data_IF_035305893508
#
_entry.id   IF_035305893508
#
_cell.length_a   1.000
_cell.length_b   1.000
_cell.length_c   1.000
_cell.angle_alpha   90.00
_cell.angle_beta   90.00
_cell.angle_gamma   90.00
#
_symmetry.space_group_name_H-M   'P 1'
#
loop_
_entity.id
_entity.type
_entity.pdbx_description
1 polymer ?
#
# COMPACT_ATOMS: atom_id res chain seq x y z
N UNK A 1 25.55 6.94 9.31
CA UNK A 1 25.64 8.52 8.26
C UNK A 1 24.66 9.06 7.85
N UNK A 2 25.00 10.09 8.19
CA UNK A 2 23.75 11.46 7.63
C UNK A 2 24.00 11.69 6.38
N UNK A 3 23.53 11.30 5.36
CA UNK A 3 23.65 11.56 4.02
C UNK A 3 22.14 12.56 3.52
N UNK A 4 22.87 13.81 3.50
CA UNK A 4 21.81 15.15 3.00
C UNK A 4 20.81 14.68 1.95
N UNK A 5 20.76 13.81 1.13
CA UNK A 5 19.97 12.53 0.38
C UNK A 5 18.76 11.91 1.13
N UNK A 6 18.68 11.46 1.76
CA UNK A 6 17.50 11.50 3.11
C UNK A 6 16.91 11.97 3.55
N UNK A 7 17.55 13.43 3.74
CA UNK A 7 16.67 14.29 4.98
C UNK A 7 15.52 14.51 4.14
N UNK A 8 14.70 14.21 3.10
CA UNK A 8 13.24 14.94 2.73
C UNK A 8 12.92 13.45 3.23
N UNK A 9 12.98 12.16 2.78
CA UNK A 9 12.79 11.18 3.29
C UNK A 9 12.25 10.57 4.54
N UNK A 10 13.08 11.29 5.77
CA UNK A 10 13.37 10.92 6.58
C UNK A 10 12.32 11.74 7.36
N UNK A 11 12.20 13.00 6.94
CA UNK A 11 11.04 14.20 7.29
C UNK A 11 9.74 13.77 6.60
N UNK A 12 9.08 13.16 5.60
CA UNK A 12 7.95 13.14 5.47
C UNK A 12 7.85 11.17 5.84
N UNK A 13 8.18 10.55 6.04
CA UNK A 13 8.14 9.31 7.35
C UNK A 13 8.19 9.58 9.03
N UNK A 14 9.04 10.88 9.08
CA UNK A 14 8.08 11.40 10.55
C UNK A 14 7.26 11.98 10.85
N UNK A 15 6.84 12.77 9.76
CA UNK A 15 5.28 13.48 9.68
C UNK A 15 4.34 12.29 9.48
N UNK A 16 4.72 11.00 8.94
CA UNK A 16 3.49 9.94 8.67
C UNK A 16 2.88 9.91 10.32
N UNK A 17 4.42 9.26 10.68
CA UNK A 17 4.08 8.62 11.98
C UNK A 17 3.81 9.90 13.17
N UNK A 18 3.85 11.10 13.01
CA UNK A 18 3.40 11.91 13.79
C UNK A 18 2.39 12.35 13.43
N UNK A 19 1.61 12.59 12.44
CA UNK A 19 0.13 12.12 12.20
C UNK A 19 -0.89 10.68 12.43
N UNK A 20 0.26 9.49 12.42
CA UNK A 20 -0.77 8.50 13.08
C UNK A 20 -0.83 8.50 14.52
N UNK A 21 0.30 9.34 15.32
CA UNK A 21 -0.13 9.19 16.62
C UNK A 21 -0.87 10.23 17.07
N UNK A 22 -1.08 11.50 16.73
CA UNK A 22 -1.82 12.62 16.67
C UNK A 22 -3.07 11.92 17.03
N UNK A 23 -3.56 10.96 16.20
CA UNK A 23 -5.11 10.85 15.97
C UNK A 23 -5.90 12.12 15.39
N UNK A 24 -7.27 11.88 15.13
CA UNK A 24 -8.40 12.96 15.04
C UNK A 24 -8.73 13.02 13.86
N UNK A 25 -9.78 13.96 13.25
CA UNK A 25 -10.71 14.16 12.09
C UNK A 25 -9.42 13.84 10.55
N UNK A 26 -8.04 14.66 10.93
CA UNK A 26 -7.25 15.18 9.57
C UNK A 26 -6.08 14.53 10.01
N UNK A 27 -6.12 13.53 10.93
CA UNK A 27 -4.79 12.62 10.76
C UNK A 27 -5.02 11.55 9.33
N UNK A 28 -5.95 11.06 9.09
CA UNK A 28 -5.93 10.87 7.89
C UNK A 28 -5.36 11.46 6.72
N UNK A 29 -5.78 12.62 6.33
CA UNK A 29 -5.67 13.36 5.56
C UNK A 29 -3.77 13.78 5.92
N UNK A 30 -3.28 14.05 6.97
CA UNK A 30 -2.08 14.28 7.12
C UNK A 30 -0.87 12.96 6.77
N UNK A 31 -1.17 11.99 7.14
CA UNK A 31 -0.65 10.50 6.84
C UNK A 31 -0.35 10.56 5.07
N UNK A 32 -2.21 10.33 4.70
CA UNK A 32 -2.45 10.62 3.09
C UNK A 32 -0.70 11.54 2.58
N UNK A 33 -1.12 12.67 2.59
CA UNK A 33 -0.57 13.96 2.12
C UNK A 33 1.22 13.73 2.00
N UNK A 34 1.68 12.83 3.53
CA UNK A 34 2.63 13.04 3.79
C UNK A 34 3.43 11.65 2.86
N UNK A 35 2.91 10.64 2.99
CA UNK A 35 3.01 9.45 1.85
C UNK A 35 3.14 10.26 0.70
N UNK A 36 2.50 10.82 -0.12
CA UNK A 36 2.44 11.02 -1.68
C UNK A 36 3.46 12.10 -1.73
N UNK A 37 3.98 12.83 -0.82
CA UNK A 37 5.13 13.61 -0.67
C UNK A 37 6.70 12.76 -0.38
N UNK A 38 6.01 11.74 0.12
CA UNK A 38 7.14 10.66 0.58
C UNK A 38 7.23 9.88 -1.14
N UNK A 39 6.44 9.16 -1.90
CA UNK A 39 6.18 9.07 -3.35
C UNK A 39 7.19 9.71 -4.23
N UNK A 40 6.94 10.90 -3.84
CA UNK A 40 7.35 12.23 -4.93
C UNK A 40 8.75 12.51 -4.72
N UNK A 41 9.43 12.56 -3.80
CA UNK A 41 10.46 12.35 -2.82
C UNK A 41 11.26 11.44 -3.68
N UNK A 42 11.02 9.99 -3.12
CA UNK A 42 11.51 8.69 -4.13
C UNK A 42 11.67 8.59 -5.22
N UNK A 43 10.86 9.21 -6.27
CA UNK A 43 10.64 9.55 -7.14
C UNK A 43 11.84 10.69 -8.28
N UNK A 44 11.51 11.51 -7.78
CA UNK A 44 12.87 12.42 -8.04
C UNK A 44 13.79 12.73 -7.48
N UNK A 45 14.39 11.63 -6.11
CA UNK A 45 15.42 12.10 -5.32
C UNK A 45 16.07 10.77 -6.05
N UNK A 46 15.67 9.64 -5.88
CA UNK A 46 15.73 8.48 -6.24
C UNK A 46 15.41 7.33 -7.62
N UNK A 47 14.86 8.10 -8.43
CA UNK A 47 14.55 7.71 -9.66
C UNK A 47 16.25 7.24 -10.16
N UNK A 48 16.07 6.18 -10.08
CA UNK A 48 17.48 5.56 -10.85
C UNK A 48 17.46 6.45 -12.29
N UNK A 49 18.80 6.50 -12.46
CA UNK A 49 19.56 6.46 -13.94
C UNK A 49 19.45 6.01 -14.39
N UNK A 50 18.53 5.06 -14.42
CA UNK A 50 18.12 3.89 -15.49
C UNK A 50 17.40 4.48 -16.58
N UNK A 51 17.78 5.81 -16.69
CA UNK A 51 17.21 6.13 -18.60
C UNK A 51 18.50 5.76 -19.32
N UNK A 52 19.32 5.34 -18.99
CA UNK A 52 20.24 4.97 -19.96
C UNK A 52 20.86 3.82 -20.20
N UNK A 53 19.54 3.00 -20.23
CA UNK A 53 19.18 1.55 -20.51
C UNK A 53 18.77 1.23 -21.27
N UNK A 54 19.78 0.11 -22.01
CA UNK A 54 19.78 -0.58 -23.56
C UNK A 54 18.10 -1.03 -23.51
N UNK A 55 17.74 -1.03 -24.84
CA UNK A 55 16.40 -1.07 -25.60
C UNK A 55 15.30 -2.21 -24.25
N UNK A 56 16.40 -3.58 -24.75
CA UNK A 56 16.35 -4.71 -24.04
C UNK A 56 16.01 -4.75 -22.56
N UNK A 57 16.32 -3.57 -22.00
CA UNK A 57 16.41 -3.40 -20.30
C UNK A 57 14.53 -2.40 -20.44
N UNK A 58 14.09 -1.91 -21.17
CA UNK A 58 12.65 -1.32 -21.32
C UNK A 58 11.88 -2.43 -21.64
N UNK A 59 12.06 -3.37 -22.19
CA UNK A 59 11.52 -3.95 -22.94
C UNK A 59 11.13 -5.06 -21.85
N UNK A 60 12.01 -5.70 -21.08
CA UNK A 60 11.64 -6.09 -19.62
C UNK A 60 11.14 -5.57 -18.64
N UNK A 61 11.43 -4.33 -18.62
CA UNK A 61 10.62 -3.50 -17.56
C UNK A 61 8.97 -3.47 -18.10
N UNK A 62 8.38 -3.45 -19.53
CA UNK A 62 7.62 -3.42 -19.86
C UNK A 62 6.54 -4.82 -19.66
N UNK A 63 7.61 -5.90 -19.83
CA UNK A 63 6.94 -7.53 -19.47
C UNK A 63 6.49 -7.25 -17.79
N UNK A 64 7.21 -6.93 -16.99
CA UNK A 64 7.21 -7.14 -15.59
C UNK A 64 5.59 -6.02 -14.93
N UNK A 65 5.98 -4.66 -16.26
CA UNK A 65 4.50 -4.07 -15.52
C UNK A 65 3.51 -4.88 -15.75
N UNK A 66 3.44 -5.40 -17.15
CA UNK A 66 1.91 -6.24 -17.44
C UNK A 66 1.51 -7.69 -16.21
N UNK A 67 2.95 -7.71 -16.35
CA UNK A 67 2.81 -8.67 -15.25
C UNK A 67 1.58 -8.30 -13.96
N UNK A 68 2.89 -7.35 -13.30
CA UNK A 68 2.40 -6.55 -12.42
C UNK A 68 0.89 -6.44 -11.75
N UNK A 69 0.83 -5.63 -13.28
CA UNK A 69 -0.73 -5.26 -13.85
C UNK A 69 -1.56 -6.31 -13.90
N UNK A 70 -1.75 -7.77 -13.98
CA UNK A 70 -2.39 -9.09 -14.50
C UNK A 70 -2.40 -9.50 -12.95
N UNK A 71 -1.28 -9.48 -11.82
CA UNK A 71 -1.24 -10.10 -10.79
C UNK A 71 -2.26 -9.03 -9.62
N UNK A 72 -2.39 -7.96 -10.14
CA UNK A 72 -3.47 -7.05 -8.97
C UNK A 72 -4.72 -7.12 -9.68
N UNK A 73 -5.03 -7.38 -11.09
CA UNK A 73 -6.82 -7.79 -11.06
C UNK A 73 -7.00 -9.27 -11.15
N UNK A 74 -5.99 -10.02 -10.66
CA UNK A 74 -6.42 -11.43 -10.60
C UNK A 74 -5.60 -12.04 -9.40
N UNK A 75 -5.27 -11.28 -8.55
CA UNK A 75 -4.73 -11.84 -7.02
C UNK A 75 -5.64 -12.31 -6.49
N UNK A 76 -7.09 -12.05 -6.33
CA UNK A 76 -7.42 -13.11 -5.50
C UNK A 76 -8.32 -14.65 -5.82
N UNK A 77 -7.14 -14.68 -7.32
CA UNK A 77 -7.96 -15.90 -7.99
C UNK A 77 -6.99 -16.84 -7.11
N UNK A 78 -6.66 -18.36 -7.66
CA UNK A 78 -5.79 -19.20 -7.53
C UNK A 78 -4.98 -18.62 -8.32
N UNK A 79 -3.65 -18.32 -8.27
CA UNK A 79 -2.86 -17.32 -10.06
C UNK A 79 -1.58 -18.11 -9.64
N UNK A 80 -0.91 -18.90 -9.91
CA UNK A 80 0.40 -19.62 -10.37
C UNK A 80 1.51 -18.80 -11.22
N UNK A 81 2.57 -19.26 -11.08
CA UNK A 81 3.82 -18.78 -12.01
C UNK A 81 3.44 -19.43 -13.92
N UNK A 82 3.23 -20.81 -13.66
CA UNK A 82 2.56 -21.13 -15.01
C UNK A 82 1.66 -20.19 -15.55
N UNK A 83 0.52 -19.54 -14.95
CA UNK A 83 -0.49 -18.59 -15.34
C UNK A 83 0.50 -17.49 -15.92
N UNK A 84 1.18 -16.89 -15.14
CA UNK A 84 2.19 -15.54 -15.35
C UNK A 84 2.88 -16.06 -16.64
N UNK A 85 3.34 -17.14 -16.94
CA UNK A 85 4.25 -17.35 -17.81
C UNK A 85 3.74 -17.72 -19.30
N UNK A 86 2.14 -18.61 -19.06
CA UNK A 86 1.39 -18.58 -20.59
C UNK A 86 0.84 -17.30 -20.93
N UNK A 87 0.29 -16.49 -19.83
CA UNK A 87 0.09 -14.80 -19.98
C UNK A 87 0.82 -13.90 -20.93
N UNK A 88 2.38 -14.06 -20.30
CA UNK A 88 3.58 -13.31 -20.88
C UNK A 88 4.26 -14.41 -22.40
N UNK A 89 3.66 -15.38 -22.65
CA UNK A 89 4.44 -16.06 -23.59
C UNK A 89 5.89 -16.38 -23.49
N UNK A 90 5.97 -16.69 -22.33
CA UNK A 90 7.35 -16.80 -21.67
C UNK A 90 7.80 -18.45 -20.81
N UNK A 91 8.64 -19.17 -20.74
CA UNK A 91 8.60 -20.20 -20.15
C UNK A 91 8.79 -19.28 -18.66
N UNK A 92 8.64 -20.35 -17.51
CA UNK A 92 8.27 -20.48 -16.04
C UNK A 92 9.43 -19.65 -15.61
N UNK A 93 10.71 -20.54 -15.95
CA UNK A 93 12.12 -20.13 -15.38
C UNK A 93 12.85 -18.27 -15.56
N UNK A 94 12.09 -18.30 -16.86
CA UNK A 94 12.36 -16.85 -17.43
C UNK A 94 11.79 -16.00 -16.65
N UNK A 95 10.31 -16.28 -16.35
CA UNK A 95 9.53 -15.46 -15.60
C UNK A 95 9.89 -15.06 -13.94
N UNK A 96 10.08 -16.74 -13.61
CA UNK A 96 10.46 -16.02 -12.36
C UNK A 96 12.05 -15.82 -11.63
N UNK A 97 12.98 -16.13 -13.08
CA UNK A 97 14.38 -14.72 -12.77
C UNK A 97 13.83 -13.53 -12.55
N UNK A 98 13.22 -12.92 -14.18
CA UNK A 98 13.10 -11.44 -14.38
C UNK A 98 12.29 -11.68 -12.98
N UNK A 99 11.66 -11.55 -12.65
CA UNK A 99 10.55 -11.29 -11.48
C UNK A 99 11.39 -10.63 -10.35
N UNK A 100 11.96 -12.05 -9.99
CA UNK A 100 13.30 -11.05 -9.07
C UNK A 100 13.94 -10.51 -9.29
N UNK A 101 14.43 -10.73 -10.38
CA UNK A 101 15.58 -9.75 -10.51
C UNK A 101 14.94 -8.15 -10.37
N UNK A 102 13.69 -8.14 -11.13
CA UNK A 102 12.95 -6.83 -11.32
C UNK A 102 12.56 -6.31 -10.28
N UNK A 103 11.67 -7.07 -9.12
CA UNK A 103 10.91 -6.74 -8.17
C UNK A 103 11.53 -7.01 -7.21
N UNK A 104 12.40 -7.78 -7.01
CA UNK A 104 13.46 -7.54 -5.66
C UNK A 104 13.09 -9.62 -4.93
N UNK A 105 11.71 -9.78 -5.07
CA UNK A 105 11.03 -10.69 -4.43
C UNK A 105 10.80 -11.95 -5.54
N UNK A 106 10.22 -12.87 -5.05
CA UNK A 106 9.74 -14.26 -5.80
C UNK A 106 8.14 -13.80 -5.70
N UNK A 107 7.72 -14.00 -6.77
CA UNK A 107 6.06 -14.07 -6.89
C UNK A 107 5.28 -14.72 -5.90
N UNK A 108 5.42 -15.52 -5.09
CA UNK A 108 4.43 -16.14 -4.04
C UNK A 108 4.57 -15.21 -3.10
N UNK A 109 5.46 -13.99 -2.71
CA UNK A 109 6.16 -13.52 -1.84
C UNK A 109 5.12 -12.20 -2.12
N UNK A 110 5.27 -11.91 -3.53
CA UNK A 110 4.72 -10.62 -4.26
C UNK A 110 3.15 -10.90 -3.99
N UNK A 111 2.69 -12.12 -4.71
CA UNK A 111 1.27 -12.47 -4.19
C UNK A 111 0.39 -11.85 -3.38
N UNK A 112 1.23 -12.50 -2.21
CA UNK A 112 0.80 -12.52 -0.68
C UNK A 112 0.83 -10.75 -0.03
N UNK A 113 1.75 -10.17 -0.48
CA UNK A 113 1.58 -9.00 -0.24
C UNK A 113 0.49 -8.01 -0.93
N UNK A 114 0.24 -8.77 -2.06
CA UNK A 114 -1.04 -7.88 -2.72
C UNK A 114 -2.05 -8.14 -1.74
N UNK A 115 -2.47 -9.60 -1.74
CA UNK A 115 -3.55 -9.99 -1.11
C UNK A 115 -3.86 -9.64 0.37
N UNK A 116 -2.30 -9.48 0.78
CA UNK A 116 -2.80 -8.48 2.22
C UNK A 116 -2.72 -7.09 2.27
N UNK A 117 -2.43 -6.56 1.70
CA UNK A 117 -2.69 -5.07 1.08
C UNK A 117 -4.09 -4.96 1.07
N UNK A 118 -4.88 -5.65 -0.08
CA UNK A 118 -6.50 -5.73 -0.10
C UNK A 118 -7.15 -5.41 0.96
N UNK A 119 -6.61 -7.28 2.04
CA UNK A 119 -7.44 -7.26 3.09
C UNK A 119 -6.74 -6.39 4.03
N UNK A 120 -5.90 -6.02 4.17
CA UNK A 120 -6.27 -4.53 5.14
C UNK A 120 -7.11 -3.56 4.71
N UNK A 121 -7.39 -3.55 4.01
CA UNK A 121 -8.55 -2.59 3.01
C UNK A 121 -9.26 -2.83 3.54
N UNK A 122 -10.24 -4.09 3.34
CA UNK A 122 -11.36 -4.62 3.38
C UNK A 122 -11.32 -4.52 5.07
N UNK A 123 -10.19 -5.15 5.83
CA UNK A 123 -10.28 -4.73 7.80
C UNK A 123 -11.16 -3.25 7.90
N UNK A 124 -10.34 -2.62 7.34
CA UNK A 124 -10.87 -1.22 7.72
C UNK A 124 -11.96 -0.51 7.12
N UNK A 125 -12.34 -1.03 6.19
CA UNK A 125 -13.94 -0.67 5.82
C UNK A 125 -14.86 -0.76 5.69
N UNK A 126 -15.06 -2.53 6.12
CA UNK A 126 -16.02 -3.42 6.00
C UNK A 126 -16.19 -4.03 7.26
N UNK A 127 -17.23 -4.54 7.66
CA UNK A 127 -17.61 -5.48 9.08
C UNK A 127 -17.64 -6.85 8.77
N UNK A 128 -17.32 -7.16 7.85
CA UNK A 128 -17.30 -8.94 6.83
C UNK A 128 -16.74 -9.59 8.24
N UNK A 129 -16.79 -10.91 8.11
CA UNK A 129 -16.20 -11.92 9.09
C UNK A 129 -14.79 -11.70 8.24
N UNK A 130 -13.49 -12.08 9.52
CA UNK A 130 -12.01 -12.97 9.16
C UNK A 130 -12.36 -13.39 8.26
N UNK A 131 -13.12 -14.66 8.03
CA UNK A 131 -13.17 -15.50 7.05
C UNK A 131 -13.46 -15.36 5.91
N UNK A 132 -14.43 -14.33 5.93
CA UNK A 132 -15.01 -13.97 4.62
C UNK A 132 -13.60 -13.16 3.80
N UNK A 133 -12.93 -12.04 4.65
CA UNK A 133 -12.15 -11.20 4.18
C UNK A 133 -10.72 -12.41 3.39
N UNK A 134 -10.66 -13.49 4.45
CA UNK A 134 -9.64 -14.01 4.16
C UNK A 134 -9.65 -14.55 3.09
N UNK A 135 -10.64 -15.17 2.37
CA UNK A 135 -11.41 -16.04 1.44
C UNK A 135 -11.24 -15.09 -0.02
N UNK A 136 -12.17 -13.86 -0.01
CA UNK A 136 -12.04 -12.66 -0.74
C UNK A 136 -11.40 -12.67 -1.48
N UNK A 137 -10.08 -12.22 -0.51
CA UNK A 137 -8.60 -11.84 -0.31
C UNK A 137 -7.46 -13.21 -1.10
N UNK A 138 -7.87 -14.20 -1.29
CA UNK A 138 -6.99 -15.22 -2.24
C UNK A 138 -6.10 -15.57 -0.79
N UNK A 139 -6.57 -15.79 0.52
CA UNK A 139 -6.16 -16.72 1.08
C UNK A 139 -6.57 -17.75 1.19
N UNK A 140 -5.72 -19.07 1.29
CA UNK A 140 -6.41 -20.32 1.28
C UNK A 140 -7.49 -20.51 2.59
N UNK A 141 -7.06 -19.66 4.02
CA UNK A 141 -7.67 -20.16 4.80
C UNK A 141 -7.47 -19.14 6.00
N UNK A 142 -8.28 -19.02 6.85
CA UNK A 142 -8.36 -18.20 8.22
C UNK A 142 -6.78 -18.17 8.75
N UNK A 143 -6.08 -19.37 8.69
CA UNK A 143 -5.08 -19.67 9.81
C UNK A 143 -3.75 -19.16 9.02
N UNK A 144 -3.59 -19.14 7.67
CA UNK A 144 -3.07 -18.65 6.52
C UNK A 144 -2.90 -17.03 6.74
N UNK A 145 -4.07 -16.52 6.86
CA UNK A 145 -4.35 -15.26 7.14
C UNK A 145 -3.69 -14.81 8.24
N UNK A 146 -4.12 -15.60 9.37
CA UNK A 146 -3.91 -15.00 10.65
C UNK A 146 -2.18 -15.18 10.95
N UNK A 147 -1.60 -16.16 9.96
CA UNK A 147 -0.52 -16.67 10.23
C UNK A 147 0.37 -15.12 9.69
N UNK A 148 -0.18 -14.58 8.69
CA UNK A 148 0.79 -13.59 7.44
C UNK A 148 0.58 -12.56 8.91
N UNK A 149 -0.28 -11.93 9.34
CA UNK A 149 -0.63 -11.01 10.12
C UNK A 149 0.42 -10.79 11.24
N UNK A 150 0.58 -11.84 12.19
CA UNK A 150 1.51 -12.37 13.07
C UNK A 150 2.72 -11.57 12.40
N UNK A 151 2.97 -12.40 11.25
CA UNK A 151 4.73 -12.30 10.83
C UNK A 151 4.75 -10.71 10.24
N UNK A 152 3.82 -10.35 10.14
CA UNK A 152 4.41 -8.83 9.31
C UNK A 152 3.39 -7.20 10.35
N UNK A 153 2.71 -7.97 11.32
CA UNK A 153 2.10 -6.64 12.14
C UNK A 153 2.17 -7.17 13.44
N UNK A 154 2.58 -8.33 13.84
CA UNK A 154 2.83 -8.88 15.26
C UNK A 154 1.36 -8.72 15.87
N UNK A 155 0.34 -8.78 15.22
CA UNK A 155 -0.86 -8.52 15.62
C UNK A 155 -2.18 -9.59 15.04
N UNK A 156 -2.94 -9.56 15.48
CA UNK A 156 -4.35 -10.62 14.87
C UNK A 156 -5.16 -9.27 13.75
N UNK A 157 -5.86 -10.08 12.76
CA UNK A 157 -6.80 -9.04 12.25
C UNK A 157 -7.75 -8.61 12.98
N UNK A 158 -8.15 -9.12 14.36
CA UNK A 158 -8.79 -8.93 15.33
C UNK A 158 -8.51 -7.85 15.96
N UNK A 159 -7.35 -7.74 16.57
CA UNK A 159 -6.49 -6.74 17.51
C UNK A 159 -6.30 -5.36 16.21
N UNK A 160 -6.02 -5.55 15.03
CA UNK A 160 -5.56 -5.09 13.95
C UNK A 160 -7.08 -3.81 13.74
N UNK A 161 -8.21 -4.70 13.83
CA UNK A 161 -9.54 -4.37 13.32
C UNK A 161 -10.22 -3.59 14.52
N UNK A 162 -10.29 -3.46 15.86
CA UNK A 162 -9.72 -3.05 17.22
C UNK A 162 -9.49 -1.66 16.90
N UNK A 163 -8.64 -1.62 16.59
CA UNK A 163 -7.53 -0.43 17.02
C UNK A 163 -7.96 0.53 16.15
N UNK A 164 -8.55 0.09 14.51
CA UNK A 164 -8.96 1.01 13.51
C UNK A 164 -10.66 1.88 13.58
N UNK A 165 -10.86 0.94 14.59
CA UNK A 165 -12.27 1.76 14.81
C UNK A 165 -12.61 1.49 16.43
N UNK A 166 -11.67 1.95 17.28
CA UNK A 166 -12.23 1.97 18.80
C UNK A 166 -13.29 2.70 19.21
N UNK A 167 -14.28 3.29 18.39
CA UNK A 167 -15.69 3.83 18.33
C UNK A 167 -16.68 2.43 17.71
N UNK A 168 -16.30 1.74 16.66
CA UNK A 168 -17.23 0.77 16.28
C UNK A 168 -17.72 -0.31 16.98
N UNK A 169 -16.85 -0.61 18.21
CA UNK A 169 -17.60 -1.61 19.45
C UNK A 169 -18.11 -0.93 19.73
N UNK A 170 -18.88 0.70 19.92
CA UNK A 170 -19.98 1.02 20.46
C UNK A 170 -20.80 2.23 19.91
N UNK A 171 -21.58 1.36 19.55
CA UNK A 171 -23.20 2.01 18.79
C UNK A 171 -22.68 2.70 17.74
N UNK A 172 -23.81 2.34 16.66
CA UNK A 172 -24.00 3.02 15.16
C UNK A 172 -23.84 4.49 15.19
N UNK A 173 -22.46 5.09 15.09
CA UNK A 173 -22.31 6.23 14.70
C UNK A 173 -22.16 6.74 13.10
N UNK A 174 -22.93 6.72 12.75
CA UNK A 174 -22.77 7.16 11.06
C UNK A 174 -21.71 8.25 11.05
N UNK A 175 -20.45 7.71 10.45
CA UNK A 175 -19.29 8.76 9.99
C UNK A 175 -19.83 10.02 9.31
N UNK A 176 -20.36 11.58 9.84
CA UNK A 176 -20.64 12.73 9.19
C UNK A 176 -18.89 13.09 8.82
N UNK A 177 -18.68 12.85 7.53
CA UNK A 177 -17.76 13.02 6.07
C UNK A 177 -18.34 15.04 6.22
N UNK A 178 -17.30 15.67 6.98
CA UNK A 178 -17.49 17.12 6.90
C UNK A 178 -17.34 16.84 5.34
N UNK A 179 -18.72 17.63 4.65
CA UNK A 179 -18.54 18.46 2.98
C UNK A 179 -17.22 18.99 3.09
N UNK A 180 -16.51 18.78 1.41
CA UNK A 180 -15.64 20.01 0.77
C UNK A 180 -16.12 21.25 1.57
N UNK A 181 -17.19 22.08 1.73
CA UNK A 181 -17.62 23.28 1.42
C UNK A 181 -17.87 23.40 3.22
N UNK A 182 -17.64 22.50 4.09
CA UNK A 182 -17.82 22.80 5.69
C UNK A 182 -16.81 24.48 5.68
N UNK A 183 -17.01 25.11 7.04
CA UNK A 183 -16.75 26.51 6.68
C UNK A 183 -14.92 26.04 7.38
N UNK A 184 -15.33 25.43 8.87
CA UNK A 184 -14.00 25.35 9.27
C UNK A 184 -13.15 24.52 8.81
N UNK A 185 -13.17 23.76 7.82
CA UNK A 185 -11.93 23.26 6.72
C UNK A 185 -12.06 24.30 5.84
N UNK A 186 -12.54 25.14 5.22
CA UNK A 186 -11.95 26.09 4.46
C UNK A 186 -11.29 27.48 5.15
N UNK A 187 -12.01 27.35 6.12
CA UNK A 187 -11.01 28.78 7.03
C UNK A 187 -9.51 27.96 7.31
N UNK A 188 -9.21 27.05 7.43
CA UNK A 188 -7.92 26.03 7.75
C UNK A 188 -7.18 26.31 6.28
N UNK A 189 -7.43 25.57 5.32
CA UNK A 189 -7.12 25.55 4.28
C UNK A 189 -6.30 27.11 3.82
N UNK A 190 -7.02 27.98 4.21
CA UNK A 190 -6.75 29.68 3.79
C UNK A 190 -5.56 29.79 4.74
N UNK A 191 -5.18 29.04 6.16
CA UNK A 191 -4.93 30.17 6.81
C UNK A 191 -3.25 29.18 6.36
N UNK A 192 -3.25 27.59 5.93
CA UNK A 192 -2.09 27.41 6.02
C UNK A 192 -2.06 27.95 3.94
N UNK A 193 -2.49 27.96 3.45
CA UNK A 193 -2.29 28.86 2.32
C UNK A 193 -1.22 30.57 2.47
N UNK A 194 -1.75 30.85 3.84
CA UNK A 194 -0.94 32.37 3.71
C UNK A 194 0.45 31.78 4.67
N UNK A 195 0.45 30.90 5.38
CA UNK A 195 2.21 30.87 5.98
C UNK A 195 2.90 30.70 4.71
N UNK A 196 2.38 29.65 3.67
CA UNK A 196 3.87 29.35 2.43
C UNK A 196 3.90 30.95 1.55
N UNK A 197 3.63 31.73 2.05
CA UNK A 197 3.60 33.14 1.47
C UNK A 197 5.02 34.11 2.00
N UNK A 198 5.40 33.29 3.14
CA UNK A 198 5.99 34.14 4.17
C UNK A 198 7.78 34.18 3.94
#
# INVERSE_FOLDING_TARGET
>A
RDEPRYRHLRFYASQIFQFAQQGGPYAQLGVKASLELLLLALCTEFSPTLLNTMPEDEQRRAAVRRLLAYVSDHYAEKLTLEDLADYAQYNRTYISTLFKQIVGINFHEYLTRVRFQHALIDLALTTDSLTDIALRNGFADLKTFNARFRTTLQRTPAEYRAQLCPERVVGGMQRKYLPCDDPLLQRKLREYLQVGKS
#
